data_IF_208275286108
#
_entry.id   IF_208275286108
#
_cell.length_a   1.000
_cell.length_b   1.000
_cell.length_c   1.000
_cell.angle_alpha   90.00
_cell.angle_beta   90.00
_cell.angle_gamma   90.00
#
_symmetry.space_group_name_H-M   'P 1'
#
loop_
_entity.id
_entity.type
_entity.pdbx_description
1 polymer ?
#
# COMPACT_ATOMS: atom_id res chain seq x y z
N UNK A 1 22.11 -20.35 38.79
CA UNK A 1 20.92 -20.50 39.06
C UNK A 1 20.34 -19.17 38.52
N UNK A 2 19.69 -19.13 37.13
CA UNK A 2 18.70 -18.30 37.18
C UNK A 2 19.28 -17.40 35.27
N UNK A 3 18.74 -17.76 34.66
CA UNK A 3 19.30 -16.59 33.33
C UNK A 3 17.94 -15.91 33.17
N UNK A 4 18.29 -14.53 32.12
CA UNK A 4 17.08 -14.08 31.33
C UNK A 4 16.67 -12.86 31.93
N UNK A 5 16.26 -12.33 30.33
CA UNK A 5 15.95 -10.34 31.13
C UNK A 5 15.63 -9.67 29.96
N UNK A 6 15.47 -10.29 28.40
CA UNK A 6 14.86 -9.65 27.81
C UNK A 6 15.57 -8.12 26.76
N UNK A 7 16.51 -8.73 25.98
CA UNK A 7 16.19 -7.70 24.36
C UNK A 7 16.46 -8.16 23.52
N UNK A 8 15.31 -8.59 23.14
CA UNK A 8 14.29 -8.73 22.21
C UNK A 8 14.75 -8.53 21.14
N UNK A 9 15.66 -8.38 20.35
CA UNK A 9 16.10 -7.90 18.57
C UNK A 9 14.66 -7.72 18.15
N UNK A 10 14.40 -6.72 17.32
CA UNK A 10 13.12 -6.71 16.53
C UNK A 10 13.37 -7.52 15.16
N UNK A 11 13.14 -8.77 15.16
CA UNK A 11 12.83 -9.43 13.96
C UNK A 11 11.73 -8.54 13.36
N UNK A 12 12.36 -8.06 12.54
CA UNK A 12 11.38 -7.87 11.47
C UNK A 12 10.76 -9.13 10.77
N UNK A 13 9.60 -9.38 10.82
CA UNK A 13 9.06 -10.78 10.21
C UNK A 13 8.91 -10.32 8.71
N UNK A 14 10.19 -10.31 8.09
CA UNK A 14 9.78 -10.65 6.55
C UNK A 14 9.60 -11.89 6.29
N UNK A 15 8.19 -11.85 5.89
CA UNK A 15 7.18 -13.15 5.75
C UNK A 15 8.17 -14.15 4.64
N UNK A 16 8.17 -15.12 5.30
CA UNK A 16 9.26 -16.17 5.26
C UNK A 16 9.18 -16.71 3.20
N UNK A 17 7.99 -16.04 2.78
CA UNK A 17 8.23 -16.43 1.65
C UNK A 17 9.25 -15.42 0.50
N UNK A 18 9.22 -14.17 0.31
CA UNK A 18 10.52 -13.43 0.03
C UNK A 18 11.31 -13.64 0.33
N UNK A 19 11.77 -13.66 1.93
CA UNK A 19 13.27 -13.84 2.43
C UNK A 19 14.34 -14.92 1.60
N UNK A 20 12.45 -16.12 0.81
CA UNK A 20 13.57 -17.12 0.17
C UNK A 20 13.57 -17.12 -1.31
N UNK A 21 13.52 -15.94 -1.55
CA UNK A 21 13.67 -15.23 -3.30
C UNK A 21 15.16 -14.84 -3.74
N UNK A 22 15.41 -15.09 -5.18
CA UNK A 22 16.60 -14.43 -4.97
C UNK A 22 16.54 -12.98 -5.13
N UNK A 23 17.86 -11.95 -4.98
CA UNK A 23 17.58 -10.69 -5.22
C UNK A 23 16.70 -9.96 -6.38
N UNK A 24 17.59 -10.65 -7.40
CA UNK A 24 16.79 -9.93 -9.05
C UNK A 24 15.33 -9.85 -9.08
N UNK A 25 14.89 -11.04 -8.32
CA UNK A 25 13.62 -11.28 -8.56
C UNK A 25 12.97 -10.84 -7.46
N UNK A 26 13.01 -9.68 -6.71
CA UNK A 26 12.56 -9.26 -5.14
C UNK A 26 13.29 -7.80 -5.82
N UNK A 27 13.68 -7.31 -6.61
CA UNK A 27 13.71 -6.59 -7.41
C UNK A 27 13.13 -5.73 -8.20
N UNK A 28 12.59 -6.70 -9.23
CA UNK A 28 10.96 -6.74 -10.43
C UNK A 28 10.21 -6.48 -9.62
N UNK A 29 9.76 -7.49 -8.69
CA UNK A 29 8.58 -7.59 -7.87
C UNK A 29 8.22 -6.28 -7.06
N UNK A 30 9.27 -5.52 -6.30
CA UNK A 30 9.35 -4.43 -5.77
C UNK A 30 9.17 -3.18 -6.71
N UNK A 31 9.48 -3.23 -8.00
CA UNK A 31 9.42 -1.98 -9.03
C UNK A 31 8.01 -2.27 -9.99
N UNK A 32 7.30 -3.69 -9.58
CA UNK A 32 6.31 -3.61 -10.08
C UNK A 32 5.21 -3.51 -8.84
N UNK A 33 5.65 -3.68 -7.60
CA UNK A 33 4.46 -3.10 -6.76
C UNK A 33 4.67 -1.69 -6.61
N UNK A 34 5.65 -0.73 -6.25
CA UNK A 34 5.69 0.94 -6.15
C UNK A 34 5.16 1.30 -8.03
N UNK A 35 4.84 1.07 -9.13
CA UNK A 35 4.47 1.15 -10.18
C UNK A 35 2.51 0.69 -9.70
N UNK A 36 2.05 -0.52 -9.51
CA UNK A 36 0.80 -0.36 -8.91
C UNK A 36 0.34 0.40 -7.49
N UNK A 37 1.44 0.73 -6.81
CA UNK A 37 1.19 1.61 -5.76
C UNK A 37 0.82 2.98 -5.56
N UNK A 38 1.84 3.80 -7.21
CA UNK A 38 1.54 4.92 -7.81
C UNK A 38 -0.04 5.22 -8.68
N UNK A 39 -0.33 4.07 -9.56
CA UNK A 39 -1.30 3.77 -10.25
C UNK A 39 -2.50 3.83 -9.22
N UNK A 40 -2.65 3.01 -8.09
CA UNK A 40 -3.92 3.40 -7.04
C UNK A 40 -3.48 5.08 -6.41
N UNK A 41 -2.79 5.09 -5.93
CA UNK A 41 -2.89 6.50 -5.81
C UNK A 41 -3.33 7.70 -6.51
N UNK A 42 -3.03 7.25 -7.87
CA UNK A 42 -3.64 8.59 -8.20
C UNK A 42 -5.41 8.28 -9.10
N UNK A 43 -5.60 6.92 -9.09
CA UNK A 43 -6.84 6.60 -9.62
C UNK A 43 -7.93 6.92 -7.88
N UNK A 44 -7.19 6.46 -7.19
CA UNK A 44 -7.87 7.20 -5.78
C UNK A 44 -7.82 8.62 -5.68
N UNK A 45 -7.26 9.45 -5.94
CA UNK A 45 -7.28 10.55 -5.44
C UNK A 45 -8.34 11.35 -6.21
N UNK A 46 -8.67 10.81 -7.66
CA UNK A 46 -9.61 11.49 -8.73
C UNK A 46 -10.99 10.82 -8.06
N UNK A 47 -10.92 10.15 -7.36
CA UNK A 47 -12.47 9.84 -6.28
C UNK A 47 -12.70 10.37 -5.44
N UNK A 48 -11.97 10.90 -4.88
CA UNK A 48 -11.65 11.81 -3.52
C UNK A 48 -12.00 13.11 -4.08
N UNK A 49 -11.54 13.89 -5.59
CA UNK A 49 -11.69 14.86 -5.99
C UNK A 49 -13.40 15.00 -6.62
N UNK A 50 -13.40 13.89 -6.87
CA UNK A 50 -14.99 13.62 -7.19
C UNK A 50 -16.13 13.65 -5.89
N UNK A 51 -15.85 13.38 -5.41
CA UNK A 51 -16.43 12.77 -3.87
C UNK A 51 -16.32 14.14 -3.13
N UNK A 52 -15.08 14.68 -3.28
CA UNK A 52 -15.32 15.92 -2.42
C UNK A 52 -16.19 17.38 -3.35
N UNK A 53 -16.11 17.37 -4.94
CA UNK A 53 -16.82 18.40 -5.54
C UNK A 53 -18.43 17.80 -5.19
N UNK A 54 -18.67 16.40 -5.03
CA UNK A 54 -20.40 16.12 -5.45
C UNK A 54 -20.67 16.60 -4.27
N UNK A 55 -19.93 16.59 -2.88
CA UNK A 55 -20.28 16.85 -1.53
C UNK A 55 -20.47 18.52 -1.14
N UNK A 56 -19.68 19.53 -2.02
CA UNK A 56 -20.11 20.43 -2.05
C UNK A 56 -21.63 21.12 -3.32
N UNK A 57 -21.63 19.96 -4.00
CA UNK A 57 -23.22 20.32 -4.75
C UNK A 57 -24.46 20.14 -4.03
N UNK A 58 -25.03 21.24 -3.68
CA UNK A 58 -26.32 20.57 -3.30
C UNK A 58 -27.41 19.82 -4.09
N UNK A 59 -27.09 19.86 -5.68
CA UNK A 59 -28.17 19.22 -6.19
C UNK A 59 -27.90 17.76 -6.64
N UNK A 60 -26.53 17.41 -5.83
CA UNK A 60 -26.05 15.87 -6.25
C UNK A 60 -26.87 14.91 -4.84
N UNK A 61 -27.74 13.96 -4.99
CA UNK A 61 -28.80 13.24 -4.31
C UNK A 61 -27.55 12.61 -3.22
N UNK A 62 -27.93 12.26 -2.11
CA UNK A 62 -27.20 11.39 -0.76
C UNK A 62 -27.11 10.25 -1.33
N UNK A 63 -27.91 9.73 -2.09
CA UNK A 63 -27.54 7.96 -2.84
C UNK A 63 -26.27 8.15 -3.56
N UNK A 64 -26.14 8.93 -4.23
CA UNK A 64 -24.71 9.04 -5.30
C UNK A 64 -23.96 9.37 -4.06
N UNK A 65 -23.57 10.43 -3.25
CA UNK A 65 -22.56 10.57 -2.42
C UNK A 65 -22.27 9.42 -1.46
N UNK A 66 -23.09 9.00 -1.18
CA UNK A 66 -22.84 7.27 -0.12
C UNK A 66 -21.47 6.45 -1.51
N UNK A 67 -22.36 6.01 -2.61
CA UNK A 67 -22.02 5.17 -3.41
C UNK A 67 -20.87 5.65 -3.54
N UNK A 68 -20.13 7.17 -3.82
CA UNK A 68 -18.44 7.64 -3.84
C UNK A 68 -17.90 7.17 -2.64
N UNK A 69 -18.53 7.35 -1.05
CA UNK A 69 -18.08 6.95 -0.21
C UNK A 69 -17.64 5.78 0.08
N UNK A 70 -18.50 4.99 -0.40
CA UNK A 70 -18.21 3.84 -0.55
C UNK A 70 -17.66 2.77 -0.93
N UNK A 71 -17.03 3.70 -2.67
CA UNK A 71 -16.21 3.28 -3.28
C UNK A 71 -14.75 4.07 -3.20
N UNK A 72 -14.49 5.19 -2.32
CA UNK A 72 -13.52 5.29 -1.62
C UNK A 72 -12.48 4.89 -0.87
N UNK A 73 -13.81 4.21 0.56
CA UNK A 73 -13.47 3.24 1.37
C UNK A 73 -13.09 1.99 1.08
N UNK A 74 -13.26 1.61 -0.63
CA UNK A 74 -13.22 0.13 -0.77
C UNK A 74 -11.77 0.28 -1.70
N UNK A 75 -11.49 1.06 -1.90
CA UNK A 75 -9.87 1.78 -2.63
C UNK A 75 -8.74 1.97 -1.26
N UNK A 76 -9.39 2.79 -0.36
CA UNK A 76 -8.52 3.08 0.70
C UNK A 76 -7.97 1.58 1.49
N UNK A 77 -8.84 0.39 1.31
CA UNK A 77 -8.52 -0.90 1.99
C UNK A 77 -7.90 -2.13 1.13
N UNK A 78 -7.76 -2.22 -0.42
CA UNK A 78 -7.01 -1.88 -1.09
C UNK A 78 -5.81 -1.59 -1.08
N UNK A 79 -5.50 -0.15 -1.38
CA UNK A 79 -4.33 0.63 -0.92
C UNK A 79 -3.34 0.22 0.26
N UNK A 80 -4.09 0.00 1.47
CA UNK A 80 -3.17 -0.55 2.49
C UNK A 80 -2.90 -1.67 1.99
N UNK A 81 -3.67 -2.22 1.75
CA UNK A 81 -3.54 -3.91 1.58
C UNK A 81 -2.04 -3.97 0.35
N UNK A 82 -2.64 -3.16 -0.20
CA UNK A 82 -1.42 -3.35 -1.05
C UNK A 82 0.06 -2.63 -0.50
N UNK A 83 -0.30 -1.80 0.37
CA UNK A 83 0.86 -0.63 0.39
C UNK A 83 1.99 -1.94 1.67
N UNK A 84 0.93 -2.69 2.68
CA UNK A 84 1.80 -3.47 3.44
C UNK A 84 2.38 -4.78 2.67
N UNK A 85 1.91 -5.46 1.42
CA UNK A 85 2.62 -6.25 0.51
C UNK A 85 4.11 -5.60 -0.09
N UNK A 86 3.88 -4.24 -0.51
CA UNK A 86 5.30 -3.11 -0.81
C UNK A 86 6.02 -3.36 0.47
N UNK A 87 5.79 -3.35 1.51
CA UNK A 87 6.42 -2.97 3.08
C UNK A 87 7.15 -4.20 2.73
N UNK A 88 6.76 -5.22 2.83
CA UNK A 88 7.44 -6.59 3.30
C UNK A 88 8.27 -6.95 2.20
N UNK A 89 8.20 -6.84 0.88
CA UNK A 89 8.90 -6.62 -0.42
C UNK A 89 10.13 -6.10 -0.15
N UNK A 90 10.00 -4.82 0.14
CA UNK A 90 11.37 -3.58 0.59
C UNK A 90 12.18 -4.49 1.63
N UNK A 91 11.68 -4.43 2.68
CA UNK A 91 12.10 -5.50 3.92
C UNK A 91 12.79 -6.23 3.75
N UNK A 92 12.70 -7.64 2.62
CA UNK A 92 12.95 -8.32 1.87
C UNK A 92 14.30 -7.98 1.20
N UNK A 93 14.32 -6.91 0.49
CA UNK A 93 15.16 -6.78 -0.59
C UNK A 93 16.36 -5.98 0.12
N UNK A 94 16.10 -5.16 1.30
CA UNK A 94 17.00 -4.56 2.26
C UNK A 94 17.16 -2.80 1.43
N UNK A 95 16.32 -2.55 0.32
CA UNK A 95 16.69 -0.92 0.01
C UNK A 95 15.45 -1.03 -0.66
N UNK A 96 15.26 0.24 -1.09
CA UNK A 96 14.02 0.97 -2.24
C UNK A 96 14.83 1.27 -3.57
N UNK A 97 14.38 0.18 -4.88
CA UNK A 97 14.72 0.42 -5.66
C UNK A 97 14.46 1.67 -6.91
N UNK A 98 14.73 2.19 -7.40
CA UNK A 98 14.51 3.43 -8.26
C UNK A 98 14.06 2.86 -9.28
N UNK A 99 12.43 3.63 -9.31
CA UNK A 99 11.32 3.83 -10.17
C UNK A 99 10.92 4.91 -10.75
N UNK A 100 11.44 4.61 -12.10
CA UNK A 100 11.02 6.05 -12.89
C UNK A 100 9.70 6.44 -12.41
N UNK A 101 9.19 7.71 -12.38
CA UNK A 101 8.22 8.61 -13.10
C UNK A 101 8.00 8.57 -14.37
N UNK A 102 7.27 8.08 -15.57
CA UNK A 102 6.73 8.18 -16.53
C UNK A 102 6.20 9.47 -16.60
#
# INVERSE_FOLDING_TARGET
MEHVGLGQNTSNEVTPRYSSMQKSELEVLAIGAINEHRNLLAADDAVYEEWTRANDDPTITTSVLRSLQDEYLARQERSETQQRKLSEIIDALGYVPEVPVD
#
